data_IF_010027886652
#
_entry.id   IF_010027886652
#
_cell.length_a   1.000
_cell.length_b   1.000
_cell.length_c   1.000
_cell.angle_alpha   90.00
_cell.angle_beta   90.00
_cell.angle_gamma   90.00
#
_symmetry.space_group_name_H-M   'P 1'
#
loop_
_entity.id
_entity.type
_entity.pdbx_description
1 polymer ?
#
# COMPACT_ATOMS: atom_id res chain seq x y z
N UNK A 1 14.53 7.06 -14.94
CA UNK A 1 14.46 5.02 -14.39
C UNK A 1 16.47 4.85 -14.61
N UNK A 2 16.82 5.03 -15.94
CA UNK A 2 18.03 4.44 -15.92
C UNK A 2 19.16 4.68 -14.74
N UNK A 3 19.27 5.74 -14.35
CA UNK A 3 20.25 6.51 -13.55
C UNK A 3 20.05 5.60 -12.34
N UNK A 4 18.64 5.32 -11.77
CA UNK A 4 19.11 4.62 -10.70
C UNK A 4 19.38 2.85 -10.86
N UNK A 5 19.05 2.08 -12.06
CA UNK A 5 19.23 1.37 -12.41
C UNK A 5 20.94 0.71 -12.99
N UNK A 6 21.90 1.92 -13.36
CA UNK A 6 23.23 2.03 -13.38
C UNK A 6 23.93 2.52 -13.04
N UNK A 7 23.53 3.94 -12.14
CA UNK A 7 24.38 4.62 -11.30
C UNK A 7 24.53 5.07 -9.77
N UNK A 8 23.04 5.26 -9.71
CA UNK A 8 22.36 5.11 -8.20
C UNK A 8 22.04 3.61 -7.49
N UNK A 9 22.77 2.80 -8.06
CA UNK A 9 22.17 1.18 -7.51
C UNK A 9 21.84 1.05 -6.15
N UNK A 10 22.43 2.01 -5.17
CA UNK A 10 22.73 1.21 -3.94
C UNK A 10 21.60 1.19 -3.11
N UNK A 11 21.79 0.30 -2.23
CA UNK A 11 20.85 -0.08 -1.09
C UNK A 11 20.21 1.08 -0.62
N UNK A 12 19.12 1.50 -0.68
CA UNK A 12 18.50 2.97 0.27
C UNK A 12 18.56 2.58 1.61
N UNK A 13 18.68 1.56 2.34
CA UNK A 13 18.88 1.05 3.51
C UNK A 13 20.07 1.50 4.13
N UNK A 14 21.25 1.38 3.39
CA UNK A 14 22.78 1.25 3.76
C UNK A 14 22.73 2.79 3.70
N UNK A 15 23.71 2.67 5.28
CA UNK A 15 24.25 4.08 5.89
C UNK A 15 25.70 4.29 4.92
N UNK A 16 26.36 3.45 3.94
CA UNK A 16 27.33 4.20 3.29
C UNK A 16 27.27 4.58 2.35
N UNK A 17 27.93 5.42 1.70
CA UNK A 17 27.79 6.69 0.61
C UNK A 17 26.85 5.96 -0.74
N UNK A 18 27.08 5.40 -1.09
CA UNK A 18 26.42 4.62 -2.20
C UNK A 18 24.90 4.21 -2.59
N UNK A 19 24.59 4.51 -0.73
CA UNK A 19 22.91 4.04 -0.43
C UNK A 19 21.95 5.47 -0.18
N UNK A 20 22.98 6.82 0.08
CA UNK A 20 22.63 8.25 0.65
C UNK A 20 21.92 8.23 -0.71
N UNK A 21 22.28 8.12 -1.87
CA UNK A 21 22.09 8.47 -2.58
C UNK A 21 20.26 8.31 -3.73
N UNK A 22 20.10 7.02 -3.67
CA UNK A 22 18.93 6.33 -3.70
C UNK A 22 17.84 6.59 -2.55
N UNK A 23 18.25 6.40 -1.57
CA UNK A 23 17.33 7.46 -0.15
C UNK A 23 16.92 8.38 -0.17
N UNK A 24 17.56 9.28 -0.80
CA UNK A 24 17.44 10.74 -0.71
C UNK A 24 16.25 10.67 -2.18
N UNK A 25 16.33 10.02 -3.11
CA UNK A 25 15.54 9.99 -4.35
C UNK A 25 14.49 9.08 -3.69
N UNK A 26 14.08 8.13 -3.12
CA UNK A 26 13.00 7.77 -2.94
C UNK A 26 12.13 8.74 -1.65
N UNK A 27 12.88 9.21 -0.86
CA UNK A 27 12.51 10.43 0.12
C UNK A 27 11.99 11.74 -1.24
N UNK A 28 12.36 11.95 -1.45
CA UNK A 28 11.66 12.99 -2.57
C UNK A 28 10.80 12.84 -3.55
N UNK A 29 10.81 11.40 -3.96
CA UNK A 29 9.56 10.78 -4.62
C UNK A 29 8.23 10.67 -3.94
N UNK A 30 8.47 10.43 -2.16
CA UNK A 30 7.54 10.55 -1.58
C UNK A 30 6.72 11.50 -0.91
N UNK A 31 7.88 12.88 -1.17
CA UNK A 31 7.31 13.92 -0.91
C UNK A 31 6.46 14.45 -2.41
N UNK A 32 6.64 14.08 -3.37
CA UNK A 32 5.61 14.02 -5.07
C UNK A 32 4.40 13.61 -4.75
N UNK A 33 4.39 12.29 -4.21
CA UNK A 33 2.67 11.65 -3.87
C UNK A 33 2.44 11.74 -3.00
N UNK A 34 2.96 12.63 -1.52
CA UNK A 34 2.04 13.20 -0.85
C UNK A 34 1.03 14.52 -1.33
N UNK A 35 2.16 15.31 -1.98
CA UNK A 35 1.69 16.49 -2.41
C UNK A 35 0.31 16.17 -3.92
N UNK A 36 0.37 15.07 -4.29
CA UNK A 36 -0.16 14.63 -5.63
C UNK A 36 -1.60 14.64 -4.98
N UNK A 37 -1.69 13.62 -4.01
CA UNK A 37 -2.42 13.63 -3.33
C UNK A 37 -3.47 14.16 -2.63
N UNK A 38 -2.70 14.85 -2.12
CA UNK A 38 -2.77 16.25 -0.86
C UNK A 38 -2.82 15.70 0.59
N UNK A 39 -1.73 14.83 0.66
CA UNK A 39 -2.01 13.92 2.24
C UNK A 39 -1.19 14.73 3.24
N UNK A 40 -1.69 14.53 4.44
CA UNK A 40 -0.89 15.90 5.13
C UNK A 40 0.85 15.50 5.80
N UNK A 41 1.04 14.19 5.46
CA UNK A 41 2.12 13.99 6.16
C UNK A 41 3.08 13.10 5.19
N UNK A 42 4.24 13.36 5.53
CA UNK A 42 5.20 12.22 3.86
C UNK A 42 4.89 10.94 4.53
N UNK A 43 4.59 10.61 5.94
CA UNK A 43 5.11 8.99 6.72
C UNK A 43 3.79 8.83 6.25
N UNK A 44 2.54 9.39 5.56
CA UNK A 44 1.11 8.62 5.08
C UNK A 44 1.26 8.14 4.27
N UNK A 45 1.98 7.93 3.36
CA UNK A 45 2.70 7.21 2.01
C UNK A 45 3.24 6.11 2.04
N UNK A 46 3.11 4.95 1.64
CA UNK A 46 4.24 3.68 1.77
C UNK A 46 3.77 3.16 -0.19
N UNK A 47 5.24 2.60 -0.03
CA UNK A 47 5.74 2.18 -1.33
C UNK A 47 5.29 0.71 -1.38
N UNK A 48 4.79 0.12 -2.57
CA UNK A 48 4.49 -1.71 -2.27
C UNK A 48 4.93 -1.86 -3.98
N UNK A 49 4.76 -2.78 -4.19
CA UNK A 49 4.90 -3.17 -5.49
C UNK A 49 3.82 -3.22 -6.56
N UNK A 50 2.58 -3.43 -5.86
CA UNK A 50 1.62 -3.19 -7.06
C UNK A 50 -0.02 -2.54 -6.52
N UNK A 51 -0.48 -1.97 -6.92
CA UNK A 51 -1.97 -1.99 -6.50
C UNK A 51 -2.53 -3.24 -5.64
N UNK A 52 -2.31 -4.14 -6.01
CA UNK A 52 -3.48 -5.51 -5.33
C UNK A 52 -2.21 -5.86 -4.38
N UNK A 53 -1.38 -5.50 -4.02
CA UNK A 53 -0.25 -5.72 -2.68
C UNK A 53 -1.08 -4.01 -1.89
N UNK A 54 -0.72 -2.87 -2.40
CA UNK A 54 -1.73 -2.04 -1.43
C UNK A 54 -2.95 -2.14 -0.83
N UNK A 55 -3.92 -2.81 -1.70
CA UNK A 55 -5.21 -3.22 -1.42
C UNK A 55 -5.08 -4.38 -0.09
N UNK A 56 -4.30 -5.25 -0.91
CA UNK A 56 -4.20 -6.14 0.75
C UNK A 56 -3.35 -6.06 2.08
N UNK A 57 -2.36 -5.03 2.07
CA UNK A 57 -1.51 -4.11 2.81
C UNK A 57 -2.80 -3.63 3.86
N UNK A 58 -3.93 -2.42 3.22
CA UNK A 58 -4.62 -1.85 3.93
C UNK A 58 -5.87 -2.62 4.51
N UNK A 59 -6.01 -3.27 4.12
CA UNK A 59 -7.71 -4.19 4.50
C UNK A 59 -6.81 -5.67 5.32
N UNK A 60 -5.98 -5.92 4.82
CA UNK A 60 -5.89 -7.37 5.91
C UNK A 60 -4.85 -6.62 7.34
N UNK A 61 -4.01 -5.81 6.78
CA UNK A 61 -3.52 -4.96 8.02
C UNK A 61 -4.25 -4.69 8.91
N UNK A 62 -5.32 -4.15 8.98
CA UNK A 62 -6.32 -3.48 9.81
C UNK A 62 -6.84 -4.48 10.74
N UNK A 63 -7.17 -5.68 9.81
CA UNK A 63 -8.65 -6.67 10.06
C UNK A 63 -7.71 -7.62 11.01
N UNK A 64 -6.54 -7.65 10.87
CA UNK A 64 -5.53 -8.59 11.86
C UNK A 64 -5.60 -8.35 13.29
N UNK A 65 -6.05 -7.05 13.56
CA UNK A 65 -6.21 -6.61 15.09
C UNK A 65 -7.26 -6.83 15.75
N UNK A 66 -7.71 -7.22 14.80
CA UNK A 66 -9.30 -7.83 15.32
C UNK A 66 -9.90 -8.98 15.22
N UNK A 67 -10.54 -10.10 16.02
CA UNK A 67 -11.06 -11.24 15.64
C UNK A 67 -12.27 -11.48 14.51
N UNK A 68 -13.01 -10.94 14.39
CA UNK A 68 -13.89 -10.30 13.08
C UNK A 68 -14.87 -8.54 13.54
N UNK A 69 -15.71 -8.41 12.67
CA UNK A 69 -16.43 -7.04 12.39
C UNK A 69 -16.99 -7.13 10.87
N UNK A 70 -17.63 -6.10 10.50
CA UNK A 70 -18.38 -5.59 9.72
C UNK A 70 -17.59 -4.68 8.91
N UNK A 71 -17.67 -5.00 7.49
CA UNK A 71 -17.18 -4.08 6.24
C UNK A 71 -17.99 -3.73 5.56
N UNK A 72 -17.71 -2.59 5.13
CA UNK A 72 -18.71 -2.18 3.90
C UNK A 72 -17.93 -1.79 2.45
N UNK A 73 -18.64 -2.10 1.39
CA UNK A 73 -17.74 -2.05 -0.11
C UNK A 73 -18.76 -1.73 -0.92
N UNK A 74 -18.74 -1.63 -2.18
CA UNK A 74 -19.53 -1.56 -3.46
C UNK A 74 -19.43 -3.12 -3.82
N UNK A 75 -20.32 -3.04 -4.46
CA UNK A 75 -20.35 -4.41 -5.80
C UNK A 75 -19.68 -4.38 -7.36
N UNK A 76 -19.02 -2.64 -7.40
CA UNK A 76 -18.14 -2.48 -8.23
C UNK A 76 -16.74 -2.46 -8.31
N UNK A 77 -16.28 -3.43 -6.77
CA UNK A 77 -14.70 -3.17 -6.85
C UNK A 77 -14.35 -4.00 -8.14
N UNK A 78 -12.86 -3.76 -7.82
CA UNK A 78 -11.94 -4.51 -8.81
C UNK A 78 -11.44 -6.11 -7.67
N UNK A 79 -10.93 -6.96 -8.53
CA UNK A 79 -10.84 -8.44 -7.82
C UNK A 79 -10.37 -8.35 -6.87
N UNK A 80 -9.08 -7.37 -6.92
CA UNK A 80 -8.39 -7.02 -5.72
C UNK A 80 -8.57 -7.03 -4.17
N UNK A 81 -10.12 -6.66 -4.49
CA UNK A 81 -11.05 -5.99 -2.78
C UNK A 81 -11.29 -6.79 -2.75
N UNK A 82 -12.05 -7.37 -3.86
CA UNK A 82 -13.43 -8.66 -3.67
C UNK A 82 -12.68 -10.02 -3.79
N UNK A 83 -11.96 -10.41 -3.71
CA UNK A 83 -10.83 -11.47 -3.12
C UNK A 83 -10.33 -11.41 -2.15
N UNK A 84 -10.18 -10.11 -1.57
CA UNK A 84 -9.76 -9.68 -0.13
C UNK A 84 -10.61 -10.23 0.94
N UNK A 85 -11.98 -9.56 0.13
CA UNK A 85 -13.46 -9.28 1.17
C UNK A 85 -13.56 -10.64 1.20
N UNK A 86 -14.03 -11.55 0.14
CA UNK A 86 -14.37 -13.23 0.14
C UNK A 86 -13.11 -14.06 0.91
N UNK A 87 -12.12 -14.20 0.74
CA UNK A 87 -10.84 -14.59 1.91
C UNK A 87 -11.60 -14.32 3.45
N UNK A 88 -11.66 -13.17 3.85
CA UNK A 88 -12.08 -12.86 5.13
C UNK A 88 -13.45 -13.11 5.83
N UNK A 89 -14.41 -13.12 4.70
CA UNK A 89 -15.84 -13.85 5.17
C UNK A 89 -15.59 -15.08 5.49
N UNK A 90 -14.80 -16.26 4.65
CA UNK A 90 -14.82 -17.33 4.36
C UNK A 90 -14.02 -17.97 5.53
N UNK A 91 -12.57 -17.41 6.06
CA UNK A 91 -11.69 -18.03 6.62
C UNK A 91 -11.52 -16.86 8.40
N UNK A 92 -12.13 -16.02 8.18
CA UNK A 92 -11.87 -15.10 9.05
C UNK A 92 -13.21 -14.51 10.02
N UNK A 93 -14.67 -15.27 9.41
CA UNK A 93 -15.37 -14.74 9.87
C UNK A 93 -16.49 -13.09 9.57
N UNK A 94 -15.44 -12.53 8.42
CA UNK A 94 -16.67 -11.45 8.58
C UNK A 94 -17.55 -10.83 8.28
N UNK A 95 -18.33 -10.37 8.64
CA UNK A 95 -19.54 -9.86 7.77
C UNK A 95 -19.35 -8.67 6.61
N UNK A 96 -19.71 -8.97 5.29
CA UNK A 96 -18.91 -7.59 4.35
C UNK A 96 -20.83 -7.31 3.15
N UNK A 97 -21.14 -6.33 3.86
CA UNK A 97 -22.04 -5.62 3.25
C UNK A 97 -21.52 -4.83 1.86
N UNK A 98 -22.14 -5.72 0.92
CA UNK A 98 -21.74 -4.69 -0.45
C UNK A 98 -22.96 -4.36 -1.32
N UNK A 99 -22.39 -2.71 -1.55
CA UNK A 99 -23.52 -1.45 -1.45
C UNK A 99 -23.93 -1.84 -3.38
N UNK A 100 -25.28 -2.07 -3.46
CA UNK A 100 -25.60 -1.69 -4.57
C UNK A 100 -25.33 -0.63 -5.73
N UNK A 101 -25.39 -0.74 -6.96
CA UNK A 101 -25.17 0.49 -7.80
C UNK A 101 -26.31 1.10 -8.76
#
# INVERSE_FOLDING_TARGET
MNKYFQEEYGNPGSFHTIGLRPKRAIAKARELVRDLINAKQVKEIIFTGSGTESVNLAIKGITEKYDTGHIITSTIEHEAVTETLYYLEHTKGWDVTRVPV
#
